data_IF_039465548000
#
_entry.id   IF_039465548000
#
_cell.length_a   1.000
_cell.length_b   1.000
_cell.length_c   1.000
_cell.angle_alpha   90.00
_cell.angle_beta   90.00
_cell.angle_gamma   90.00
#
_symmetry.space_group_name_H-M   'P 1'
#
loop_
_entity.id
_entity.type
_entity.pdbx_description
1 polymer ?
#
# COMPACT_ATOMS: atom_id res chain seq x y z
N UNK A 1 -5.99 10.12 4.92
CA UNK A 1 -6.66 10.40 3.99
C UNK A 1 -6.00 12.21 4.19
N UNK A 2 -4.96 12.48 2.75
CA UNK A 2 -4.99 13.45 2.75
C UNK A 2 -5.91 14.95 2.49
N UNK A 3 -4.97 16.23 3.05
CA UNK A 3 -5.94 17.13 2.70
C UNK A 3 -6.26 17.56 1.39
N UNK A 4 -6.05 17.26 0.45
CA UNK A 4 -6.32 17.23 -1.46
C UNK A 4 -7.07 16.52 -2.03
N UNK A 5 -7.39 15.24 -0.99
CA UNK A 5 -8.26 14.13 -1.43
C UNK A 5 -9.23 14.59 -1.03
N UNK A 6 -10.49 14.41 -2.06
CA UNK A 6 -11.93 14.68 -2.09
C UNK A 6 -12.80 13.57 -2.38
N UNK A 7 -14.03 13.61 -1.56
CA UNK A 7 -15.34 12.70 -1.73
C UNK A 7 -16.03 13.27 -2.86
N UNK A 8 -15.90 12.54 -4.35
CA UNK A 8 -16.70 12.25 -5.11
C UNK A 8 -17.99 11.63 -5.11
N UNK A 9 -17.84 10.67 -4.65
CA UNK A 9 -19.34 9.85 -4.42
C UNK A 9 -20.12 9.55 -3.32
N UNK A 10 -21.41 10.58 -3.28
CA UNK A 10 -21.57 10.27 -2.34
C UNK A 10 -22.35 8.97 -1.76
N UNK A 11 -22.74 8.91 -0.63
CA UNK A 11 -23.40 7.74 -0.01
C UNK A 11 -22.67 6.00 -0.30
N UNK A 12 -21.60 5.99 -0.60
CA UNK A 12 -20.81 5.10 -0.78
C UNK A 12 -20.03 5.07 0.67
N UNK A 13 -20.92 3.52 1.50
CA UNK A 13 -19.86 3.36 2.49
C UNK A 13 -18.75 2.90 2.12
N UNK A 14 -17.79 2.43 3.58
CA UNK A 14 -16.61 2.07 3.11
C UNK A 14 -16.61 0.52 4.15
N UNK A 15 -17.96 -0.13 4.44
CA UNK A 15 -18.18 -1.39 4.93
C UNK A 15 -17.72 -2.29 4.12
N UNK A 16 -17.79 -2.12 2.64
CA UNK A 16 -17.51 -3.22 1.45
C UNK A 16 -15.97 -3.20 1.96
N UNK A 17 -14.86 -2.29 1.99
CA UNK A 17 -13.50 -2.63 2.48
C UNK A 17 -13.30 -3.27 3.71
N UNK A 18 -13.98 -2.91 4.53
CA UNK A 18 -14.25 -3.91 6.26
C UNK A 18 -14.28 -5.07 5.93
N UNK A 19 -15.26 -5.80 4.97
CA UNK A 19 -15.56 -6.80 4.85
C UNK A 19 -14.47 -7.59 4.14
N UNK A 20 -13.55 -7.50 3.26
CA UNK A 20 -12.59 -8.09 2.81
C UNK A 20 -11.83 -8.58 3.93
N UNK A 21 -11.77 -8.43 5.14
CA UNK A 21 -11.32 -9.02 6.09
C UNK A 21 -9.49 -8.99 6.31
N UNK A 22 -8.96 -7.76 5.61
CA UNK A 22 -7.80 -7.09 5.06
C UNK A 22 -7.26 -6.50 6.31
N UNK A 23 -5.92 -6.57 7.13
CA UNK A 23 -5.31 -5.67 7.91
C UNK A 23 -4.87 -4.03 7.11
N UNK A 24 -5.19 -4.10 5.84
CA UNK A 24 -4.36 -2.78 5.17
C UNK A 24 -5.38 -3.05 3.54
N UNK A 25 -5.97 -2.14 3.42
CA UNK A 25 -6.78 -1.74 2.01
C UNK A 25 -6.40 -0.70 1.48
N UNK A 26 -5.73 -0.27 -0.20
CA UNK A 26 -5.17 0.61 -0.19
C UNK A 26 -5.59 0.72 -2.16
N UNK A 27 -6.18 1.75 -2.66
CA UNK A 27 -5.65 1.85 -4.27
C UNK A 27 -4.21 2.52 -4.33
N UNK A 28 -3.39 2.53 -5.56
CA UNK A 28 -2.58 3.11 -6.49
C UNK A 28 -3.07 3.93 -7.44
N UNK A 29 -2.15 4.26 -7.65
CA UNK A 29 -2.60 4.69 -9.04
C UNK A 29 -1.67 4.71 -10.81
N UNK A 30 -1.54 5.49 -11.39
CA UNK A 30 -0.94 5.18 -12.63
C UNK A 30 0.37 4.78 -12.74
N UNK A 31 0.84 5.20 -11.88
CA UNK A 31 2.78 4.89 -11.70
C UNK A 31 2.94 4.15 -10.25
N UNK A 32 1.93 3.99 -9.35
CA UNK A 32 2.07 2.90 -8.25
C UNK A 32 1.48 1.89 -8.36
N UNK A 33 1.64 1.07 -7.42
CA UNK A 33 0.59 0.11 -6.65
C UNK A 33 0.13 0.28 -5.26
N UNK A 34 0.48 1.34 -4.76
CA UNK A 34 0.19 2.02 -3.50
C UNK A 34 0.26 3.92 -3.48
N UNK A 35 -0.99 4.22 -3.03
CA UNK A 35 -0.67 5.79 -2.46
C UNK A 35 -1.15 6.07 -1.54
N UNK A 36 -0.24 6.92 -0.36
CA UNK A 36 -0.04 6.73 1.11
C UNK A 36 -1.47 7.87 1.35
N UNK A 37 -1.78 8.79 0.46
CA UNK A 37 -2.89 10.11 1.02
C UNK A 37 -4.06 9.41 1.29
N UNK A 38 -4.28 7.89 0.55
CA UNK A 38 -5.82 7.30 1.12
C UNK A 38 -5.41 5.75 1.52
N UNK A 39 -5.75 5.26 2.37
CA UNK A 39 -5.83 3.70 2.79
C UNK A 39 -6.76 3.13 4.30
N UNK A 40 -6.86 2.68 4.73
CA UNK A 40 -7.64 1.84 5.58
C UNK A 40 -6.48 0.97 6.13
N UNK A 41 -6.23 1.18 7.68
CA UNK A 41 -5.41 0.25 8.51
C UNK A 41 -6.44 -0.35 9.74
N UNK A 42 -6.48 -1.94 9.61
CA UNK A 42 -6.91 -2.05 10.48
C UNK A 42 -6.35 -2.20 11.76
N UNK A 43 -6.84 -1.91 12.81
CA UNK A 43 -6.09 -2.08 14.40
C UNK A 43 -5.98 -3.22 14.65
N UNK A 44 -4.25 -3.77 14.49
CA UNK A 44 -3.88 -5.02 14.61
C UNK A 44 -2.56 -5.30 14.58
N UNK A 45 -2.01 -6.19 15.21
CA UNK A 45 -0.28 -6.05 15.46
C UNK A 45 0.24 -6.14 13.95
N UNK A 46 -0.49 -6.53 13.30
CA UNK A 46 0.40 -6.41 11.98
C UNK A 46 0.00 -5.01 11.51
N UNK A 47 -0.33 -4.03 11.53
CA UNK A 47 -0.54 -2.92 10.76
C UNK A 47 0.39 -2.06 12.15
N UNK A 48 0.53 -2.24 13.18
CA UNK A 48 1.21 -1.40 14.16
C UNK A 48 2.96 -1.49 13.63
N UNK A 49 3.09 -3.04 13.73
CA UNK A 49 4.68 -3.09 12.78
C UNK A 49 4.88 -3.21 11.79
N UNK A 50 4.03 -2.77 10.62
CA UNK A 50 4.18 -2.31 9.43
C UNK A 50 4.43 -0.61 9.30
N UNK A 51 3.65 -0.21 10.28
CA UNK A 51 3.34 1.35 9.99
C UNK A 51 5.08 2.09 10.95
N UNK A 52 5.26 1.11 12.15
CA UNK A 52 6.75 1.10 13.06
C UNK A 52 7.58 0.81 12.05
N UNK A 53 7.66 0.30 11.17
CA UNK A 53 8.79 -0.23 10.32
C UNK A 53 8.63 0.71 9.16
N UNK A 54 7.59 1.23 8.37
CA UNK A 54 7.47 2.26 7.77
C UNK A 54 8.34 3.90 8.38
N UNK A 55 8.45 3.99 9.30
CA UNK A 55 8.55 5.21 9.83
C UNK A 55 10.11 4.80 10.12
N UNK A 56 10.41 3.84 10.74
CA UNK A 56 12.37 3.93 10.35
C UNK A 56 12.58 3.65 9.02
N UNK A 57 12.23 3.50 8.29
CA UNK A 57 12.75 4.12 6.50
C UNK A 57 12.22 5.38 6.18
N UNK A 58 11.52 6.16 6.90
CA UNK A 58 11.04 7.31 6.16
C UNK A 58 12.40 8.26 7.19
N UNK A 59 12.82 9.12 6.82
CA UNK A 59 12.63 9.97 5.43
C UNK A 59 13.27 8.89 3.90
N UNK A 60 12.40 8.32 2.88
CA UNK A 60 12.96 7.75 1.94
C UNK A 60 13.47 9.29 0.92
N UNK A 61 14.47 9.16 0.53
CA UNK A 61 14.23 10.49 -0.60
C UNK A 61 13.72 10.26 -1.82
N UNK A 62 12.94 8.99 -2.39
CA UNK A 62 12.36 9.28 -3.40
C UNK A 62 10.44 8.89 -2.92
N UNK A 63 9.94 9.57 -3.04
CA UNK A 63 8.22 10.02 -2.20
C UNK A 63 8.20 9.66 -0.78
N UNK A 64 9.63 10.03 0.09
CA UNK A 64 9.28 10.19 1.45
C UNK A 64 8.53 8.81 1.95
N UNK A 65 6.76 9.44 2.62
CA UNK A 65 6.45 7.91 3.36
C UNK A 65 5.57 7.44 2.34
N UNK A 66 5.21 7.76 1.03
CA UNK A 66 4.68 6.59 0.28
C UNK A 66 5.67 6.14 0.00
N UNK A 67 6.94 6.05 -0.78
CA UNK A 67 7.83 5.44 -0.59
C UNK A 67 8.54 4.57 0.48
N UNK A 68 8.82 4.54 1.63
CA UNK A 68 8.99 3.95 3.05
C UNK A 68 7.96 2.88 2.88
N UNK A 69 6.16 3.28 2.52
CA UNK A 69 5.52 1.95 2.64
C UNK A 69 6.12 1.21 1.52
N UNK A 70 5.84 1.67 0.31
CA UNK A 70 6.33 0.92 -1.17
C UNK A 70 7.86 0.25 -0.68
N UNK A 71 8.14 0.01 -0.19
CA UNK A 71 9.65 -0.50 -0.24
C UNK A 71 8.89 -1.95 0.58
N UNK A 72 8.40 -1.53 2.03
CA UNK A 72 7.52 -2.87 2.57
C UNK A 72 6.90 -3.63 2.03
N UNK A 73 6.13 -3.12 1.13
CA UNK A 73 5.02 -3.79 0.28
C UNK A 73 5.76 -4.28 -0.88
N UNK A 74 6.91 -4.42 -1.06
CA UNK A 74 7.51 -4.73 -2.49
C UNK A 74 8.60 -5.95 -1.68
N UNK A 75 8.54 -5.87 0.07
CA UNK A 75 9.24 -6.77 0.78
C UNK A 75 10.68 -6.37 0.97
N UNK A 76 11.14 -5.25 0.94
CA UNK A 76 12.31 -4.92 1.85
C UNK A 76 11.78 -4.86 3.09
N UNK A 77 13.29 -4.72 4.12
CA UNK A 77 13.13 -4.99 5.21
C UNK A 77 13.64 -3.84 5.84
N UNK A 78 12.97 -3.21 6.94
CA UNK A 78 13.33 -1.62 7.36
C UNK A 78 15.25 -2.04 8.20
N UNK A 79 15.15 -3.15 8.54
CA UNK A 79 16.53 -3.07 9.53
C UNK A 79 17.71 -3.50 7.93
N UNK A 80 17.63 -3.87 7.04
CA UNK A 80 18.13 -4.25 5.74
C UNK A 80 18.15 -3.27 4.70
N UNK A 81 18.94 -2.18 5.11
CA UNK A 81 19.12 -0.87 3.53
C UNK A 81 18.80 -1.04 2.45
N UNK A 82 20.32 -2.34 2.21
CA UNK A 82 20.27 -3.44 0.86
C UNK A 82 18.69 -3.45 0.04
N UNK A 83 18.15 -3.58 0.85
CA UNK A 83 16.65 -4.53 0.18
C UNK A 83 16.03 -2.96 -0.55
N UNK A 84 16.00 -2.06 -0.05
CA UNK A 84 15.13 -0.80 0.16
C UNK A 84 14.35 -0.47 -1.37
N UNK A 85 15.82 -0.52 -2.08
CA UNK A 85 15.58 0.34 -4.06
C UNK A 85 15.06 -0.94 -4.83
N UNK A 86 15.39 -2.04 -4.42
CA UNK A 86 14.81 -3.23 -5.73
C UNK A 86 12.95 -3.31 -5.23
N UNK A 87 13.48 -3.25 -3.69
CA UNK A 87 11.68 -3.63 -3.68
C UNK A 87 10.89 -2.25 -3.50
N UNK A 88 10.89 -1.02 -3.62
CA UNK A 88 10.15 0.51 -3.88
C UNK A 88 10.35 0.33 -5.94
N UNK A 89 11.22 -0.03 -6.27
CA UNK A 89 11.58 0.17 -7.63
C UNK A 89 9.94 -0.93 -8.55
N UNK A 90 10.06 -2.21 -7.29
CA UNK A 90 9.21 -3.08 -8.04
C UNK A 90 7.70 -2.59 -7.71
N UNK A 91 7.37 -2.05 -6.74
CA UNK A 91 6.09 -1.18 -7.08
C UNK A 91 5.69 0.14 -7.54
N UNK A 92 6.28 0.47 -8.37
CA UNK A 92 6.60 1.75 -9.26
C UNK A 92 6.04 0.99 -10.54
N UNK A 93 4.48 0.15 -10.38
CA UNK A 93 3.46 -0.31 -11.68
C UNK A 93 2.17 0.39 -11.22
N UNK A 94 1.24 0.52 -12.65
CA UNK A 94 -0.08 0.89 -12.63
C UNK A 94 -0.77 0.00 -11.96
N UNK A 95 -1.97 0.50 -11.09
CA UNK A 95 -2.77 -0.70 -10.19
C UNK A 95 -4.54 0.10 -10.32
N UNK A 96 -4.71 0.51 -11.54
CA UNK A 96 -6.10 1.24 -12.21
C UNK A 96 -7.08 0.28 -12.10
N UNK A 97 -6.60 -0.45 -12.81
CA UNK A 97 -7.92 -1.49 -13.40
C UNK A 97 -7.84 -2.95 -12.17
N UNK A 98 -8.96 -3.89 -12.45
CA UNK A 98 -9.29 -4.68 -11.20
C UNK A 98 -7.75 -5.78 -12.06
N UNK A 99 -7.82 -5.75 -13.05
CA UNK A 99 -6.45 -6.71 -13.81
C UNK A 99 -5.07 -6.43 -13.17
N UNK A 100 -5.13 -5.26 -13.26
CA UNK A 100 -3.22 -4.53 -12.51
C UNK A 100 -3.74 -5.15 -11.29
N UNK A 101 -4.72 -4.53 -10.18
CA UNK A 101 -4.61 -5.33 -8.90
C UNK A 101 -4.46 -6.62 -8.50
N UNK A 102 -5.37 -7.22 -9.60
CA UNK A 102 -4.90 -8.90 -9.42
C UNK A 102 -3.69 -9.03 -9.35
N UNK A 103 -2.63 -8.40 -10.68
CA UNK A 103 -1.52 -8.54 -10.80
C UNK A 103 -0.49 -8.04 -9.90
N UNK A 104 -1.01 -7.31 -9.03
CA UNK A 104 -0.23 -6.89 -7.76
C UNK A 104 -0.10 -7.86 -6.59
N UNK A 105 -1.26 -8.24 -6.59
CA UNK A 105 -1.75 -9.44 -5.52
C UNK A 105 -1.07 -10.53 -5.85
N UNK A 106 -0.97 -11.17 -7.12
CA UNK A 106 -0.75 -12.33 -7.33
C UNK A 106 1.15 -12.67 -7.73
N UNK A 107 1.41 -11.45 -8.21
CA UNK A 107 3.37 -11.35 -9.18
C UNK A 107 3.96 -10.22 -8.22
N UNK A 108 3.15 -9.31 -7.46
CA UNK A 108 4.49 -8.15 -7.15
C UNK A 108 4.33 -8.21 -5.53
N UNK A 109 3.43 -8.01 -4.99
CA UNK A 109 3.26 -8.43 -3.30
C UNK A 109 4.39 -9.82 -2.77
N UNK A 110 5.04 -10.09 -1.93
CA UNK A 110 6.07 -10.93 -1.45
C UNK A 110 4.24 -11.67 -0.44
N UNK A 111 4.06 -12.92 -0.41
CA UNK A 111 3.67 -13.61 0.09
C UNK A 111 2.80 -13.22 1.41
N UNK A 112 3.74 -13.12 1.91
CA UNK A 112 3.77 -12.46 3.69
C UNK A 112 2.95 -11.38 3.77
N UNK A 113 3.19 -10.46 2.78
CA UNK A 113 2.35 -9.27 2.39
C UNK A 113 1.14 -9.09 2.30
N UNK A 114 1.06 -9.94 1.13
CA UNK A 114 -0.59 -10.66 0.68
C UNK A 114 -1.21 -11.23 1.59
N UNK A 115 -1.32 -11.91 1.89
CA UNK A 115 -2.15 -12.11 3.03
C UNK A 115 -2.64 -10.97 3.93
N UNK A 116 -2.32 -10.14 4.42
CA UNK A 116 -2.50 -9.32 4.80
C UNK A 116 -3.27 -7.72 4.04
N UNK A 117 -2.84 -7.41 2.81
CA UNK A 117 -3.48 -6.52 2.38
C UNK A 117 -4.22 -6.72 1.29
N UNK A 118 -4.91 -5.46 1.14
CA UNK A 118 -5.91 -5.11 -0.50
C UNK A 118 -5.68 -4.31 -0.96
N UNK A 119 -4.79 -4.77 -2.48
CA UNK A 119 -4.61 -3.81 -3.92
C UNK A 119 -6.94 -3.67 -4.39
N UNK A 120 -6.81 -2.06 -4.31
CA UNK A 120 -8.22 -2.32 -4.94
C UNK A 120 -7.95 -1.19 -6.09
N UNK A 121 -8.67 -1.14 -6.63
CA UNK A 121 -8.72 0.00 -8.10
C UNK A 121 -9.36 1.45 -7.39
N UNK A 122 -8.58 2.18 -7.96
CA UNK A 122 -9.16 3.62 -8.01
C UNK A 122 -10.27 3.90 -8.72
N UNK A 123 -11.58 4.29 -8.23
CA UNK A 123 -12.95 4.59 -9.07
C UNK A 123 -12.29 5.82 -9.18
#
# INVERSE_FOLDING_TARGET
MDADSLFISDGVDLQWACDLGKDFVFAGDLNVVFNAGHFLARRGAWAERFLSDAFRIHPWPDWEDNGAMMILLGGGCADEPSSWRAAFERMKVPTRSPGECHRAMTQLLPRNVAEHVQVVPQH
#
